data_IF_776778910194
#
_entry.id   IF_776778910194
#
_cell.length_a   1.000
_cell.length_b   1.000
_cell.length_c   1.000
_cell.angle_alpha   90.00
_cell.angle_beta   90.00
_cell.angle_gamma   90.00
#
_symmetry.space_group_name_H-M   'P 1'
#
loop_
_entity.id
_entity.type
_entity.pdbx_description
1 polymer ?
#
# COMPACT_ATOMS: atom_id res chain seq x y z
N UNK A 1 -13.44 -11.14 -6.39
CA UNK A 1 -14.02 -11.35 -5.40
C UNK A 1 -12.82 -10.77 -4.35
N UNK A 2 -13.10 -10.03 -3.41
CA UNK A 2 -11.38 -9.68 -2.46
C UNK A 2 -11.76 -10.43 -1.18
N UNK A 3 -10.61 -10.66 -0.95
CA UNK A 3 -10.81 -11.23 0.77
C UNK A 3 -9.19 -11.46 1.11
N UNK A 4 -9.21 -11.44 2.83
CA UNK A 4 -8.17 -11.20 3.50
C UNK A 4 -7.32 -12.31 3.08
N UNK A 5 -6.12 -12.13 3.54
CA UNK A 5 -5.16 -13.26 3.54
C UNK A 5 -5.82 -14.25 4.52
N UNK A 6 -5.36 -15.87 3.97
CA UNK A 6 -5.68 -16.67 4.85
C UNK A 6 -5.22 -16.76 6.37
N UNK A 7 -5.99 -17.19 7.03
CA UNK A 7 -5.07 -17.53 8.35
C UNK A 7 -4.27 -19.19 7.91
N UNK A 8 -3.18 -18.49 8.80
CA UNK A 8 -1.75 -19.75 9.00
C UNK A 8 -2.47 -19.65 10.34
N UNK A 9 -2.20 -21.25 11.05
CA UNK A 9 -2.44 -22.27 12.61
C UNK A 9 -0.85 -21.45 12.98
N UNK A 10 -0.91 -20.42 13.93
CA UNK A 10 0.24 -20.19 14.72
C UNK A 10 0.78 -18.80 13.88
N UNK A 11 0.57 -18.39 12.47
CA UNK A 11 0.21 -16.95 12.29
C UNK A 11 -0.33 -16.07 12.72
N UNK A 12 -0.37 -15.32 11.69
CA UNK A 12 -0.81 -13.57 11.98
C UNK A 12 -2.29 -13.56 11.55
N UNK A 13 -3.29 -12.69 12.75
CA UNK A 13 -4.47 -12.72 12.26
C UNK A 13 -4.67 -12.49 10.98
N UNK A 14 -5.90 -13.14 10.69
CA UNK A 14 -6.87 -12.68 8.92
C UNK A 14 -6.85 -11.43 8.91
N UNK A 15 -7.47 -10.67 10.44
CA UNK A 15 -8.06 -9.66 10.26
C UNK A 15 -6.57 -8.13 9.63
N UNK A 16 -5.85 -8.63 9.92
CA UNK A 16 -4.95 -7.73 9.32
C UNK A 16 -4.54 -7.50 7.78
N UNK A 17 -4.76 -6.34 7.78
CA UNK A 17 -4.92 -5.71 6.30
C UNK A 17 -3.88 -5.09 5.79
N UNK A 18 -3.42 -4.71 4.24
CA UNK A 18 -2.04 -4.21 4.14
C UNK A 18 -3.19 -2.61 3.30
N UNK A 19 -2.47 -1.86 3.69
CA UNK A 19 -2.98 -0.44 3.16
C UNK A 19 -1.77 0.61 3.13
N UNK A 20 -1.74 1.00 1.61
CA UNK A 20 -1.21 1.95 1.24
C UNK A 20 -1.77 3.47 1.14
N UNK A 21 -1.42 4.25 1.25
CA UNK A 21 -1.74 5.74 0.79
C UNK A 21 -1.10 6.77 0.14
N UNK A 22 -1.73 7.56 -0.79
CA UNK A 22 -0.87 8.68 -1.44
C UNK A 22 -0.47 9.31 -0.77
N UNK A 23 0.50 9.82 -0.04
CA UNK A 23 0.57 11.39 0.68
C UNK A 23 1.35 12.55 0.36
N UNK A 24 0.70 13.85 0.72
CA UNK A 24 0.71 14.90 -0.14
C UNK A 24 1.84 15.45 1.76
N UNK A 25 2.95 16.06 1.14
CA UNK A 25 3.98 16.52 2.03
C UNK A 25 4.56 17.92 1.67
N UNK A 26 4.53 19.02 2.87
CA UNK A 26 5.02 20.17 2.40
C UNK A 26 6.32 20.21 3.09
N UNK A 27 7.07 20.65 1.80
CA UNK A 27 8.84 20.91 2.88
C UNK A 27 8.50 22.27 3.55
N UNK A 28 9.68 22.32 5.05
CA UNK A 28 9.82 22.89 6.10
C UNK A 28 10.40 24.10 4.93
N UNK A 29 11.10 24.03 4.04
CA UNK A 29 11.56 25.10 3.47
C UNK A 29 10.93 25.75 2.44
N UNK A 30 9.54 25.64 2.01
CA UNK A 30 8.77 26.43 1.64
C UNK A 30 8.47 27.72 2.12
N UNK A 31 8.09 28.82 1.38
CA UNK A 31 8.50 30.17 1.47
C UNK A 31 6.77 30.30 1.37
N UNK A 32 6.04 29.08 1.63
CA UNK A 32 4.27 29.42 1.13
C UNK A 32 3.28 28.52 2.01
N UNK A 33 4.15 27.85 3.42
CA UNK A 33 3.85 26.59 3.93
C UNK A 33 2.19 26.62 4.10
N UNK A 34 1.57 27.75 4.39
CA UNK A 34 0.20 27.67 4.30
C UNK A 34 -0.73 27.87 3.02
N UNK A 35 -0.08 28.67 1.65
CA UNK A 35 -0.80 27.94 0.97
C UNK A 35 -0.41 26.94 0.40
N UNK A 36 0.26 26.81 0.51
CA UNK A 36 0.34 24.86 0.07
C UNK A 36 -0.35 24.06 0.90
N UNK A 37 -0.55 23.86 2.51
CA UNK A 37 -1.42 23.52 3.20
C UNK A 37 -3.16 23.97 2.73
N UNK A 38 -3.22 25.04 2.28
CA UNK A 38 -4.69 25.58 1.97
C UNK A 38 -4.87 24.63 0.40
N UNK A 39 -4.07 24.65 -0.33
CA UNK A 39 -4.42 23.43 -1.72
C UNK A 39 -3.94 22.20 -1.29
N UNK A 40 -2.92 21.57 -0.49
CA UNK A 40 -3.56 20.27 0.10
C UNK A 40 -4.75 19.77 0.30
N UNK A 41 -5.24 20.52 1.03
CA UNK A 41 -6.37 20.53 2.02
C UNK A 41 -7.83 20.35 0.62
N UNK A 42 -7.64 21.42 -0.30
CA UNK A 42 -8.45 21.49 -0.87
C UNK A 42 -8.93 20.48 -2.30
N UNK A 43 -7.85 19.65 -2.41
CA UNK A 43 -7.60 18.45 -3.26
C UNK A 43 -7.92 17.44 -2.52
N UNK A 44 -8.03 17.25 -1.35
CA UNK A 44 -8.24 15.90 -0.52
C UNK A 44 -8.88 15.69 0.39
N UNK A 45 -10.21 16.79 -0.03
CA UNK A 45 -11.75 17.08 0.87
C UNK A 45 -12.25 17.40 -0.67
N UNK A 46 -13.59 17.14 0.41
CA UNK A 46 -14.85 17.49 -0.57
C UNK A 46 -14.88 16.91 -1.90
N UNK A 47 -16.06 17.81 -2.73
CA UNK A 47 -16.06 17.93 -4.00
C UNK A 47 -14.73 17.26 -4.94
N UNK A 48 -13.73 18.15 -4.75
CA UNK A 48 -12.18 17.65 -5.20
C UNK A 48 -11.77 16.68 -4.98
N UNK A 49 -11.70 16.13 -3.90
CA UNK A 49 -11.14 14.58 -3.46
C UNK A 49 -11.92 13.61 -4.38
N UNK A 50 -13.40 13.81 -4.63
CA UNK A 50 -14.42 12.60 -4.98
C UNK A 50 -13.91 12.87 -6.90
N UNK A 51 -13.62 14.04 -7.07
CA UNK A 51 -13.48 14.30 -8.93
C UNK A 51 -12.32 13.88 -9.04
N UNK A 52 -11.44 13.65 -7.92
CA UNK A 52 -10.03 13.12 -8.45
C UNK A 52 -9.99 11.68 -8.00
N UNK A 53 -10.54 11.07 -6.80
CA UNK A 53 -10.97 9.24 -6.73
C UNK A 53 -11.15 8.75 -7.98
N UNK A 54 -12.94 9.09 -8.54
CA UNK A 54 -13.55 8.73 -9.34
C UNK A 54 -12.77 7.97 -10.12
N UNK A 55 -12.20 8.66 -11.46
CA UNK A 55 -11.96 8.56 -12.51
C UNK A 55 -10.52 7.53 -12.00
N UNK A 56 -9.92 8.01 -11.45
CA UNK A 56 -8.62 7.12 -10.92
C UNK A 56 -8.99 4.98 -10.21
N UNK A 57 -10.61 5.68 -9.92
CA UNK A 57 -11.04 4.05 -9.11
C UNK A 57 -10.34 3.99 -7.70
N UNK A 58 -9.83 4.80 -7.54
CA UNK A 58 -9.17 4.97 -6.10
C UNK A 58 -10.20 5.12 -4.89
N UNK A 59 -9.84 5.10 -3.46
CA UNK A 59 -10.78 5.31 -2.44
C UNK A 59 -10.47 6.87 -2.15
N UNK A 60 -11.43 7.53 -1.94
CA UNK A 60 -11.18 8.76 -1.39
C UNK A 60 -11.24 9.53 -0.16
N UNK A 61 -9.83 10.78 0.12
CA UNK A 61 -9.19 10.47 1.42
C UNK A 61 -10.03 11.44 2.06
N UNK A 62 -10.80 11.93 2.16
CA UNK A 62 -12.07 12.67 2.69
C UNK A 62 -13.63 11.35 3.00
N UNK A 63 -13.85 10.79 4.13
CA UNK A 63 -13.91 9.52 4.30
C UNK A 63 -15.96 9.78 3.99
N UNK A 64 -16.31 11.35 3.88
CA UNK A 64 -17.86 11.83 3.28
C UNK A 64 -17.77 11.68 1.92
N UNK A 65 -16.87 11.27 1.66
CA UNK A 65 -16.93 11.22 -0.13
C UNK A 65 -17.27 9.43 -0.11
N UNK A 66 -17.71 9.04 -1.09
CA UNK A 66 -18.31 8.01 -1.49
C UNK A 66 -16.98 7.12 -2.20
N UNK A 67 -16.13 5.98 -2.07
CA UNK A 67 -15.63 5.03 -2.85
C UNK A 67 -16.71 4.52 -4.29
N UNK A 68 -16.07 4.46 -5.02
CA UNK A 68 -16.43 4.01 -6.40
C UNK A 68 -16.63 2.27 -5.76
N UNK A 69 -18.11 1.80 -6.72
CA UNK A 69 -18.23 0.88 -6.63
C UNK A 69 -17.03 -0.48 -6.18
N UNK A 70 -16.94 -0.59 -7.52
CA UNK A 70 -15.45 -1.41 -7.80
C UNK A 70 -14.83 -1.53 -6.71
N UNK A 71 -14.59 -0.42 -5.27
CA UNK A 71 -13.45 -0.42 -4.05
C UNK A 71 -14.32 -0.88 -3.27
N UNK A 72 -15.82 -1.27 -3.08
CA UNK A 72 -16.59 -1.42 -1.84
C UNK A 72 -15.94 -2.52 -0.64
N UNK A 73 -15.67 -3.81 -1.69
CA UNK A 73 -14.68 -4.48 -0.91
C UNK A 73 -13.59 -4.26 -0.40
N UNK A 74 -13.03 -3.82 -0.80
CA UNK A 74 -11.55 -3.14 -0.42
C UNK A 74 -11.99 -2.27 0.89
N UNK A 75 -12.76 -1.14 0.61
CA UNK A 75 -13.17 -0.79 1.84
C UNK A 75 -13.71 -1.27 3.01
N UNK A 76 -14.47 -2.47 2.69
CA UNK A 76 -15.06 -3.30 3.83
C UNK A 76 -13.84 -4.06 4.40
N UNK A 77 -12.93 -4.13 4.02
CA UNK A 77 -11.64 -5.13 4.31
C UNK A 77 -11.07 -4.07 5.47
N UNK A 78 -10.59 -3.03 4.75
CA UNK A 78 -10.01 -1.69 5.50
C UNK A 78 -10.77 -1.23 6.52
N UNK A 79 -11.97 -1.42 6.65
CA UNK A 79 -12.84 -1.25 8.22
C UNK A 79 -13.05 -1.99 8.77
N UNK A 80 -12.65 -3.41 8.63
CA UNK A 80 -12.80 -4.66 9.42
C UNK A 80 -10.94 -4.69 10.05
N UNK A 81 -10.47 -4.54 9.82
CA UNK A 81 -8.97 -3.90 9.79
C UNK A 81 -8.97 -3.65 11.62
N UNK A 82 -8.10 -4.93 12.31
CA UNK A 82 -7.76 -4.58 13.43
C UNK A 82 -6.48 -3.85 13.92
N UNK A 83 -5.61 -4.13 12.63
CA UNK A 83 -4.00 -4.33 12.78
C UNK A 83 -3.42 -3.99 11.39
N UNK A 84 -3.47 -2.99 10.45
CA UNK A 84 -3.10 -2.05 9.38
C UNK A 84 -1.59 -2.84 9.57
N UNK A 85 -0.90 -3.47 8.34
CA UNK A 85 0.28 -3.53 8.02
C UNK A 85 1.08 -2.58 7.61
N UNK A 86 2.18 -2.11 7.56
CA UNK A 86 2.92 -1.28 6.85
C UNK A 86 3.37 -1.78 5.16
N UNK A 87 3.34 -1.25 4.45
CA UNK A 87 3.39 -1.88 2.87
C UNK A 87 4.68 -2.92 2.98
N UNK A 88 5.56 -2.26 3.27
CA UNK A 88 7.05 -3.00 3.11
C UNK A 88 7.65 -3.35 4.10
N UNK A 89 7.06 -3.56 5.40
CA UNK A 89 7.46 -3.85 6.83
C UNK A 89 8.55 -3.06 6.67
N UNK A 90 9.07 -2.11 6.78
CA UNK A 90 10.56 -1.59 6.80
C UNK A 90 11.23 -1.43 5.71
N UNK A 91 10.96 -2.39 4.93
CA UNK A 91 11.96 -2.97 3.83
C UNK A 91 12.96 -1.36 2.74
N UNK A 92 11.97 -0.22 3.12
CA UNK A 92 12.43 1.06 2.71
C UNK A 92 13.52 1.20 3.11
N UNK A 93 13.84 0.87 4.55
CA UNK A 93 15.17 1.60 5.42
C UNK A 93 16.59 0.99 4.39
N UNK A 94 16.21 -0.07 3.61
CA UNK A 94 17.06 -0.79 3.31
C UNK A 94 17.21 -1.16 1.75
N UNK A 95 17.21 0.13 0.88
CA UNK A 95 17.20 0.07 -0.63
C UNK A 95 17.63 -0.66 -1.27
N UNK A 96 18.75 -1.06 -1.05
CA UNK A 96 19.18 -2.69 -1.79
C UNK A 96 18.83 -3.76 -1.74
N UNK A 97 18.47 -4.45 -0.29
CA UNK A 97 17.27 -5.46 -0.03
C UNK A 97 16.70 -5.35 -1.03
N UNK A 98 15.46 -4.03 -0.86
CA UNK A 98 14.61 -4.18 -1.77
C UNK A 98 14.88 -4.15 -3.31
N UNK A 99 16.23 -3.71 -3.82
CA UNK A 99 16.51 -4.17 -4.89
C UNK A 99 16.46 -5.52 -5.65
N UNK A 100 17.58 -6.08 -4.55
CA UNK A 100 17.71 -7.76 -4.64
C UNK A 100 16.54 -8.55 -4.44
N UNK A 101 15.46 -8.39 -3.82
CA UNK A 101 14.06 -8.74 -3.72
C UNK A 101 13.74 -8.58 -5.39
N UNK A 102 13.57 -7.62 -5.96
CA UNK A 102 13.14 -7.56 -6.65
C UNK A 102 13.62 -7.91 -8.12
N UNK A 103 14.78 -8.38 -7.94
CA UNK A 103 15.76 -9.05 -8.85
C UNK A 103 15.63 -10.48 -8.66
N UNK A 104 15.49 -10.84 -7.87
CA UNK A 104 14.92 -12.54 -7.67
C UNK A 104 13.73 -13.12 -7.79
N UNK A 105 12.51 -12.05 -7.04
CA UNK A 105 11.16 -12.27 -7.95
C UNK A 105 11.27 -12.18 -9.76
N UNK A 106 12.07 -11.16 -10.01
CA UNK A 106 12.20 -11.31 -11.89
C UNK A 106 12.79 -12.55 -12.12
N UNK A 107 14.12 -12.93 -11.57
CA UNK A 107 14.54 -14.12 -12.04
C UNK A 107 13.33 -15.79 -11.73
N UNK A 108 12.56 -15.86 -10.59
CA UNK A 108 11.68 -16.52 -10.47
C UNK A 108 10.87 -16.44 -11.83
N UNK A 109 10.33 -15.70 -12.02
CA UNK A 109 9.36 -15.33 -13.25
C UNK A 109 10.05 -15.59 -14.56
N UNK A 110 11.44 -15.44 -14.87
CA UNK A 110 11.73 -16.22 -16.02
C UNK A 110 12.70 -17.77 -15.98
N UNK A 111 12.02 -18.17 -14.76
CA UNK A 111 12.18 -19.79 -14.36
C UNK A 111 14.23 -19.95 -14.11
N UNK A 112 14.36 -18.74 -13.62
CA UNK A 112 15.93 -18.95 -12.85
C UNK A 112 16.15 -19.90 -11.85
N UNK A 113 14.65 -20.59 -11.31
CA UNK A 113 14.73 -21.29 -10.33
C UNK A 113 14.40 -22.57 -10.05
N UNK A 114 15.19 -23.47 -9.85
CA UNK A 114 14.15 -25.17 -9.90
C UNK A 114 12.83 -25.01 -9.25
N UNK A 115 13.47 -24.87 -8.13
CA UNK A 115 12.29 -24.84 -7.35
C UNK A 115 11.76 -23.89 -6.42
N UNK A 116 10.55 -23.84 -6.00
CA UNK A 116 10.33 -22.60 -4.74
C UNK A 116 11.59 -22.51 -3.77
N UNK A 117 11.63 -23.73 -3.02
CA UNK A 117 12.69 -24.02 -2.28
C UNK A 117 14.04 -22.96 -2.21
N UNK A 118 14.12 -23.10 -3.58
CA UNK A 118 15.63 -22.77 -3.89
C UNK A 118 15.67 -21.18 -4.18
N UNK A 119 14.28 -20.42 -4.63
CA UNK A 119 13.95 -18.95 -4.53
C UNK A 119 13.85 -18.40 -2.93
N UNK A 120 13.22 -19.22 -1.96
CA UNK A 120 13.23 -19.13 -0.63
C UNK A 120 14.31 -18.68 -0.04
N UNK A 121 15.56 -19.99 -0.16
CA UNK A 121 16.89 -19.96 -0.11
C UNK A 121 17.37 -18.28 -0.51
N UNK A 122 17.60 -18.25 -1.60
CA UNK A 122 18.09 -16.96 -2.08
C UNK A 122 17.76 -15.83 -1.85
N UNK A 123 15.84 -15.69 -0.95
CA UNK A 123 15.90 -14.88 -0.43
C UNK A 123 16.60 -14.61 1.19
N UNK A 124 15.95 -15.82 1.66
CA UNK A 124 16.81 -16.11 3.18
C UNK A 124 18.26 -15.54 3.41
N UNK A 125 19.10 -15.94 2.20
CA UNK A 125 20.72 -15.00 2.04
C UNK A 125 20.68 -13.70 1.89
N UNK A 126 19.66 -12.82 1.61
CA UNK A 126 19.54 -11.28 1.88
C UNK A 126 19.66 -10.97 3.30
N UNK A 127 19.31 -11.51 4.40
CA UNK A 127 19.61 -10.89 5.18
C UNK A 127 20.97 -11.76 6.38
#
# INVERSE_FOLDING_TARGET
GLFNYPSVEGGVDATSAYAGANSIAITKYSENQQAAFDLATYITSGEYDQKMADPAGQIPADPSNTAPASQNGTVEVLQNTTAPLTWNMGLNENGDLMSQIQENVVKLYEGGFATGADFAAALDALY
#
